data_IF_878966461716
#
_entry.id   IF_878966461716
#
_cell.length_a   1.000
_cell.length_b   1.000
_cell.length_c   1.000
_cell.angle_alpha   90.00
_cell.angle_beta   90.00
_cell.angle_gamma   90.00
#
_symmetry.space_group_name_H-M   'P 1'
#
loop_
_entity.id
_entity.type
_entity.pdbx_description
1 polymer ?
#
# COMPACT_ATOMS: atom_id res chain seq x y z
N UNK A 1 -14.21 -10.86 10.00
CA UNK A 1 -14.92 -10.72 8.97
C UNK A 1 -14.21 -9.90 7.92
N UNK A 2 -14.25 -10.06 6.80
CA UNK A 2 -13.43 -9.21 5.66
C UNK A 2 -14.02 -7.58 5.55
N UNK A 3 -13.13 -6.74 5.52
CA UNK A 3 -14.00 -5.23 5.69
C UNK A 3 -14.29 -4.76 3.85
N UNK A 4 -15.31 -3.81 3.72
CA UNK A 4 -15.91 -3.97 2.87
C UNK A 4 -14.78 -3.13 1.50
N UNK A 5 -15.55 -3.10 0.13
CA UNK A 5 -14.19 -2.97 -0.31
C UNK A 5 -15.25 -1.82 -1.51
N UNK A 6 -14.10 -0.53 -2.06
CA UNK A 6 -14.40 0.47 -2.21
C UNK A 6 -14.11 0.71 -3.79
N UNK A 7 -15.00 0.95 -4.61
CA UNK A 7 -13.76 1.09 -5.65
C UNK A 7 -14.06 2.25 -6.35
N UNK A 8 -12.70 3.25 -6.02
CA UNK A 8 -12.36 4.94 -6.07
C UNK A 8 -11.82 4.99 -8.24
N UNK A 9 -11.71 6.29 -8.34
CA UNK A 9 -10.98 6.65 -9.48
C UNK A 9 -12.14 7.57 -10.40
N UNK A 10 -11.81 7.90 -11.51
CA UNK A 10 -11.84 9.01 -12.24
C UNK A 10 -13.26 8.58 -12.76
N UNK A 11 -14.23 9.59 -13.62
CA UNK A 11 -15.88 9.34 -13.51
C UNK A 11 -15.20 8.75 -15.25
N UNK A 12 -15.87 7.68 -15.65
CA UNK A 12 -16.13 6.81 -17.05
C UNK A 12 -15.34 5.74 -16.73
N UNK A 13 -14.24 5.63 -15.61
CA UNK A 13 -13.53 4.78 -15.17
C UNK A 13 -13.95 3.39 -14.96
N UNK A 14 -15.42 2.86 -15.15
CA UNK A 14 -16.14 1.40 -15.09
C UNK A 14 -16.41 0.82 -13.80
N UNK A 15 -16.30 2.02 -12.78
CA UNK A 15 -16.75 1.75 -11.36
C UNK A 15 -17.77 0.55 -10.83
N UNK A 16 -19.28 1.35 -11.46
CA UNK A 16 -19.82 1.07 -11.54
C UNK A 16 -20.44 -0.49 -12.04
N UNK A 17 -19.93 -0.93 -13.23
CA UNK A 17 -20.39 -1.75 -14.07
C UNK A 17 -19.41 -2.94 -13.25
N UNK A 18 -17.99 -2.82 -12.97
CA UNK A 18 -16.65 -3.52 -12.06
C UNK A 18 -17.08 -3.81 -10.90
N UNK A 19 -17.59 -2.93 -10.31
CA UNK A 19 -18.53 -3.38 -9.06
C UNK A 19 -19.62 -3.44 -8.48
N UNK A 20 -20.47 -3.78 -9.59
CA UNK A 20 -21.82 -5.21 -9.82
C UNK A 20 -20.91 -6.76 -10.03
N UNK A 21 -19.71 -6.47 -11.47
CA UNK A 21 -19.53 -8.26 -12.13
C UNK A 21 -18.55 -8.66 -10.25
N UNK A 22 -18.17 -7.93 -9.61
CA UNK A 22 -17.44 -8.00 -8.56
C UNK A 22 -18.22 -8.35 -7.10
N UNK A 23 -19.16 -7.44 -6.83
CA UNK A 23 -19.91 -7.85 -5.91
C UNK A 23 -20.72 -9.45 -6.35
N UNK A 24 -21.53 -9.80 -7.47
CA UNK A 24 -22.03 -10.79 -8.24
C UNK A 24 -20.95 -12.02 -7.86
N UNK A 25 -19.72 -11.95 -8.11
CA UNK A 25 -18.38 -12.60 -8.42
C UNK A 25 -18.06 -13.17 -6.58
N UNK A 26 -18.23 -12.45 -6.04
CA UNK A 26 -18.18 -12.39 -4.56
C UNK A 26 -18.96 -12.78 -3.49
N UNK A 27 -20.10 -13.24 -4.16
CA UNK A 27 -21.61 -12.81 -3.03
C UNK A 27 -21.76 -12.10 -2.38
N UNK A 28 -21.58 -10.66 -2.65
CA UNK A 28 -21.31 -9.29 -1.68
C UNK A 28 -22.93 -8.62 -2.13
N UNK A 29 -23.10 -7.76 -1.32
CA UNK A 29 -24.05 -6.52 -1.63
C UNK A 29 -23.43 -5.78 -2.54
N UNK A 30 -24.06 -5.26 -3.80
CA UNK A 30 -23.53 -4.13 -4.29
C UNK A 30 -24.30 -2.87 -4.00
N UNK A 31 -23.36 -1.37 -3.50
CA UNK A 31 -23.50 -0.46 -3.44
C UNK A 31 -23.62 1.02 -4.45
N UNK A 32 -24.43 1.60 -5.03
CA UNK A 32 -24.05 2.39 -5.61
C UNK A 32 -23.58 3.76 -4.87
N UNK A 33 -22.52 4.52 -4.39
CA UNK A 33 -23.35 5.48 -3.29
C UNK A 33 -23.88 6.78 -3.80
N UNK A 34 -23.68 6.98 -5.31
CA UNK A 34 -24.45 8.40 -5.59
C UNK A 34 -26.04 7.85 -6.25
N UNK A 35 -25.96 6.49 -6.16
CA UNK A 35 -27.91 6.11 -6.09
C UNK A 35 -28.19 6.44 -4.86
N UNK A 36 -27.33 5.67 -3.93
CA UNK A 36 -27.94 6.06 -2.62
C UNK A 36 -28.37 6.99 -2.34
N UNK A 37 -27.27 8.27 -2.47
CA UNK A 37 -27.95 9.57 -2.08
C UNK A 37 -28.95 10.35 -2.91
N UNK A 38 -29.23 9.90 -4.34
CA UNK A 38 -30.38 10.40 -4.75
C UNK A 38 -31.36 9.73 -3.68
N UNK A 39 -31.22 8.26 -3.42
CA UNK A 39 -32.15 7.95 -3.02
C UNK A 39 -33.08 8.42 -1.56
N UNK A 40 -32.01 8.89 -1.27
CA UNK A 40 -31.93 9.51 0.38
C UNK A 40 -32.35 10.94 0.27
N UNK A 41 -32.09 11.84 -0.88
CA UNK A 41 -32.41 12.82 -1.32
C UNK A 41 -33.91 13.32 -2.01
N UNK A 42 -34.09 12.27 -2.74
CA UNK A 42 -35.65 12.00 -3.48
C UNK A 42 -35.43 12.80 -4.81
N UNK A 43 -34.39 13.49 -4.83
CA UNK A 43 -33.81 14.50 -6.38
C UNK A 43 -32.35 13.99 -6.79
N UNK A 44 -32.58 13.41 -8.33
CA UNK A 44 -31.31 13.68 -9.09
C UNK A 44 -30.00 14.57 -8.35
N UNK A 45 -28.35 13.90 -8.35
CA UNK A 45 -27.76 14.83 -8.22
C UNK A 45 -27.63 15.76 -9.40
N UNK A 46 -27.79 16.13 -10.06
CA UNK A 46 -27.70 17.21 -10.63
C UNK A 46 -28.67 18.62 -10.49
N UNK A 47 -29.96 18.36 -9.97
CA UNK A 47 -30.79 18.56 -9.01
C UNK A 47 -30.08 19.66 -7.63
N UNK A 48 -28.98 18.49 -7.07
CA UNK A 48 -28.65 18.92 -5.34
C UNK A 48 -27.68 19.94 -6.01
N UNK A 49 -26.87 19.98 -7.14
CA UNK A 49 -25.40 20.56 -7.29
C UNK A 49 -26.46 22.10 -7.94
N UNK A 50 -27.41 22.10 -8.76
CA UNK A 50 -28.22 23.03 -8.93
C UNK A 50 -28.86 24.22 -7.77
N UNK A 51 -29.04 23.14 -6.87
CA UNK A 51 -29.74 23.86 -5.67
C UNK A 51 -29.04 24.29 -4.38
N UNK A 52 -27.99 23.53 -4.43
CA UNK A 52 -27.04 23.69 -3.10
C UNK A 52 -25.30 23.82 -3.48
N UNK A 53 -25.78 23.41 -4.44
CA UNK A 53 -24.01 23.57 -5.05
C UNK A 53 -23.02 22.19 -4.71
N UNK A 54 -21.60 22.27 -5.04
CA UNK A 54 -20.92 21.11 -4.59
C UNK A 54 -20.96 20.63 -3.25
N UNK A 55 -20.50 21.86 -3.21
CA UNK A 55 -19.82 21.53 -1.30
C UNK A 55 -20.39 20.59 -0.47
N UNK A 56 -21.91 21.03 -1.03
CA UNK A 56 -23.26 20.90 -0.27
C UNK A 56 -23.44 18.82 -0.23
N UNK A 57 -23.46 18.74 -1.63
CA UNK A 57 -23.22 17.34 -2.48
C UNK A 57 -21.98 16.49 -1.56
N UNK A 58 -21.25 17.11 -1.99
CA UNK A 58 -19.41 16.49 -0.95
C UNK A 58 -19.85 15.95 0.54
N UNK A 59 -20.63 16.96 0.92
CA UNK A 59 -20.92 16.54 2.85
C UNK A 59 -22.16 15.25 2.68
N UNK A 60 -22.80 15.32 1.68
CA UNK A 60 -23.74 14.10 1.87
C UNK A 60 -22.98 12.86 1.30
N UNK A 61 -22.12 12.85 0.15
CA UNK A 61 -21.18 12.19 -0.04
C UNK A 61 -20.24 11.55 1.05
N UNK A 62 -19.43 12.18 1.62
CA UNK A 62 -18.75 11.78 2.96
C UNK A 62 -20.00 10.70 4.26
N UNK A 63 -21.10 12.23 4.28
CA UNK A 63 -22.29 11.61 5.69
C UNK A 63 -22.26 9.75 5.08
N UNK A 64 -22.87 9.92 4.03
CA UNK A 64 -23.23 8.37 3.36
C UNK A 64 -21.92 7.26 3.52
N UNK A 65 -20.78 7.71 2.86
CA UNK A 65 -20.01 7.07 2.90
C UNK A 65 -19.54 6.60 3.99
N UNK A 66 -19.81 6.99 5.42
CA UNK A 66 -19.29 7.01 6.66
C UNK A 66 -20.45 5.70 7.33
N UNK A 67 -21.66 6.28 7.18
CA UNK A 67 -22.17 4.97 7.81
C UNK A 67 -21.68 3.96 7.43
N UNK A 68 -22.01 3.46 6.18
CA UNK A 68 -21.31 2.59 5.18
C UNK A 68 -20.54 1.51 6.02
N UNK A 69 -19.35 2.18 6.18
CA UNK A 69 -18.13 2.11 7.03
C UNK A 69 -18.36 2.00 8.29
N UNK A 70 -19.04 2.79 9.23
CA UNK A 70 -19.18 2.39 10.41
C UNK A 70 -20.20 1.55 11.22
N UNK A 71 -21.13 1.19 10.26
CA UNK A 71 -22.16 -0.01 10.48
C UNK A 71 -21.72 -1.27 10.18
N UNK A 72 -20.26 -1.28 9.71
CA UNK A 72 -19.70 -2.14 9.19
C UNK A 72 -20.34 -4.24 8.88
N UNK A 73 -21.62 -3.42 7.83
CA UNK A 73 -22.50 -4.64 7.94
C UNK A 73 -22.03 -6.01 7.06
N UNK A 74 -22.51 -7.48 7.70
CA UNK A 74 -22.58 -8.29 7.54
C UNK A 74 -23.47 -9.08 6.40
N UNK A 75 -23.04 -9.29 5.00
CA UNK A 75 -21.79 -9.49 4.84
C UNK A 75 -21.37 -8.06 4.02
N UNK A 76 -20.12 -7.98 4.48
CA UNK A 76 -19.66 -6.27 3.54
C UNK A 76 -19.49 -6.36 2.44
N UNK A 77 -20.15 -4.99 2.08
CA UNK A 77 -20.41 -4.97 0.51
C UNK A 77 -19.12 -4.58 -0.17
N UNK A 78 -19.48 -4.26 -1.51
CA UNK A 78 -19.06 -3.84 -2.79
C UNK A 78 -19.43 -2.02 -2.97
N UNK A 79 -18.65 -1.17 -3.04
CA UNK A 79 -19.04 -0.23 -3.01
C UNK A 79 -18.52 1.12 -4.11
N UNK A 80 -19.44 0.83 -5.39
CA UNK A 80 -18.64 2.44 -6.21
C UNK A 80 -19.18 3.45 -5.83
N UNK A 81 -18.29 4.25 -5.67
CA UNK A 81 -17.78 5.72 -4.97
C UNK A 81 -17.97 6.82 -6.35
N UNK A 82 -18.31 7.59 -5.98
CA UNK A 82 -17.95 9.48 -7.35
C UNK A 82 -17.00 9.21 -7.08
N UNK A 83 -16.52 10.15 -8.02
CA UNK A 83 -14.84 10.56 -8.39
C UNK A 83 -14.18 11.69 -7.45
N UNK A 84 -15.27 12.30 -6.62
CA UNK A 84 -14.73 13.45 -5.52
C UNK A 84 -14.58 12.61 -4.20
N UNK A 85 -15.20 11.26 -4.30
CA UNK A 85 -15.73 10.79 -2.33
C UNK A 85 -14.58 10.90 -1.91
N UNK A 86 -13.29 10.66 -1.97
CA UNK A 86 -11.87 10.22 -1.38
C UNK A 86 -10.94 11.54 -1.54
N UNK A 87 -11.59 12.62 -2.03
CA UNK A 87 -10.84 14.22 -2.22
C UNK A 87 -10.10 14.55 -0.83
N UNK A 88 -10.84 14.88 0.10
CA UNK A 88 -10.51 14.91 1.22
C UNK A 88 -10.00 14.08 1.79
N UNK A 89 -8.03 14.22 2.37
CA UNK A 89 -7.38 13.48 2.78
C UNK A 89 -8.09 12.77 3.87
N UNK A 90 -8.89 13.26 4.91
CA UNK A 90 -9.28 13.09 6.39
C UNK A 90 -10.20 11.64 6.16
N UNK A 91 -11.06 11.76 4.88
CA UNK A 91 -12.00 10.60 4.61
C UNK A 91 -11.65 9.46 3.97
N UNK A 92 -10.52 9.79 3.39
CA UNK A 92 -9.60 9.01 2.32
C UNK A 92 -8.62 7.84 3.51
N UNK A 93 -8.59 8.46 4.25
CA UNK A 93 -7.43 7.95 5.19
C UNK A 93 -8.19 7.35 6.73
N UNK A 94 -9.76 7.67 6.94
CA UNK A 94 -10.52 6.82 7.30
C UNK A 94 -11.07 5.52 6.32
N UNK A 95 -11.36 6.03 5.18
CA UNK A 95 -11.29 4.36 4.31
C UNK A 95 -10.72 3.86 4.22
N UNK A 96 -9.08 4.02 4.19
CA UNK A 96 -8.15 3.28 4.16
C UNK A 96 -8.09 2.22 5.04
N UNK A 97 -8.47 2.44 6.35
CA UNK A 97 -8.25 2.01 7.49
C UNK A 97 -9.54 0.68 7.82
N UNK A 98 -10.27 1.33 7.23
CA UNK A 98 -11.79 0.51 7.07
C UNK A 98 -12.14 -0.68 6.08
N UNK A 99 -11.58 0.05 4.74
CA UNK A 99 -12.35 -0.42 3.70
C UNK A 99 -11.17 -0.73 2.55
N UNK A 100 -11.02 -2.02 2.04
CA UNK A 100 -10.11 -1.96 0.44
C UNK A 100 -10.18 -1.03 -0.38
N UNK A 101 -9.43 -0.02 -0.69
CA UNK A 101 -9.93 0.94 -1.67
C UNK A 101 -9.21 0.67 -2.39
N UNK A 102 -9.75 0.30 -3.50
CA UNK A 102 -9.21 0.17 -5.13
C UNK A 102 -9.52 0.89 -6.14
N UNK A 103 -8.32 1.96 -6.92
CA UNK A 103 -8.62 2.87 -7.43
C UNK A 103 -8.57 2.31 -9.05
N UNK A 104 -9.46 2.21 -9.94
CA UNK A 104 -9.40 2.22 -11.14
C UNK A 104 -9.14 3.37 -11.81
N UNK A 105 -8.08 3.10 -12.97
CA UNK A 105 -7.78 4.06 -13.71
C UNK A 105 -7.86 4.01 -15.25
N UNK A 106 -7.76 4.96 -16.42
CA UNK A 106 -8.23 5.30 -17.44
C UNK A 106 -7.55 6.03 -17.85
N UNK A 107 -6.83 6.22 -19.33
CA UNK A 107 -6.51 7.27 -19.84
C UNK A 107 -7.16 8.24 -20.36
N UNK A 108 -6.83 9.56 -20.45
CA UNK A 108 -7.61 10.75 -20.23
C UNK A 108 -8.55 10.65 -21.04
N UNK A 109 -8.05 10.39 -23.03
CA UNK A 109 -8.88 10.45 -24.02
C UNK A 109 -9.71 9.18 -23.81
N UNK A 110 -9.38 7.74 -22.91
CA UNK A 110 -10.31 6.78 -22.95
C UNK A 110 -11.49 7.15 -22.20
N UNK A 111 -11.25 7.59 -20.71
CA UNK A 111 -12.02 8.88 -20.22
C UNK A 111 -13.39 9.12 -20.71
N UNK A 112 -12.79 10.59 -21.39
CA UNK A 112 -13.82 11.47 -22.47
C UNK A 112 -13.94 10.41 -22.97
N UNK A 113 -13.70 9.70 -24.22
CA UNK A 113 -14.33 9.08 -25.27
C UNK A 113 -15.83 7.90 -24.59
N UNK A 114 -15.49 7.37 -22.88
CA UNK A 114 -16.84 6.46 -22.24
C UNK A 114 -17.40 7.53 -21.92
N UNK A 115 -17.08 8.94 -21.50
CA UNK A 115 -17.60 9.76 -20.88
C UNK A 115 -19.11 10.38 -22.26
N UNK A 116 -18.13 10.48 -23.41
CA UNK A 116 -19.76 11.17 -24.26
C UNK A 116 -20.07 10.34 -24.99
N UNK A 117 -19.42 8.55 -24.95
CA UNK A 117 -21.11 7.46 -25.21
C UNK A 117 -21.62 7.29 -24.21
N UNK A 118 -21.98 8.19 -22.99
CA UNK A 118 -22.84 7.94 -22.03
C UNK A 118 -23.89 8.42 -21.98
N UNK A 119 -25.45 8.34 -21.82
CA UNK A 119 -26.47 8.95 -22.00
C UNK A 119 -26.97 9.82 -20.99
N UNK A 120 -25.23 9.77 -19.81
CA UNK A 120 -25.59 10.54 -18.27
C UNK A 120 -24.70 12.23 -18.51
N UNK A 121 -25.74 12.90 -18.27
CA UNK A 121 -25.15 14.26 -18.24
C UNK A 121 -23.96 14.51 -17.34
N UNK A 122 -22.72 14.82 -17.52
CA UNK A 122 -21.75 14.84 -16.75
C UNK A 122 -21.41 16.77 -16.71
N UNK A 123 -22.20 17.52 -15.83
CA UNK A 123 -21.64 19.01 -15.77
C UNK A 123 -20.26 19.24 -15.80
N UNK A 124 -19.54 18.42 -15.20
CA UNK A 124 -17.79 18.69 -14.67
C UNK A 124 -17.31 18.67 -15.82
N UNK A 125 -17.60 18.27 -16.40
CA UNK A 125 -17.00 18.12 -18.31
C UNK A 125 -18.01 19.06 -19.35
N UNK A 126 -18.95 19.54 -19.48
CA UNK A 126 -19.32 20.48 -20.18
C UNK A 126 -18.52 21.77 -20.74
N UNK A 127 -18.32 21.94 -22.55
CA UNK A 127 -17.89 22.72 -22.97
C UNK A 127 -15.94 22.02 -23.24
N UNK A 128 -15.00 22.63 -22.58
CA UNK A 128 -13.95 21.94 -23.16
C UNK A 128 -13.93 20.72 -22.73
N UNK A 129 -14.45 19.18 -22.72
CA UNK A 129 -14.08 18.28 -22.21
C UNK A 129 -12.88 17.62 -21.70
N UNK A 130 -12.03 17.70 -22.67
CA UNK A 130 -10.47 16.82 -22.64
C UNK A 130 -9.95 17.74 -21.88
N UNK A 131 -9.83 19.48 -21.88
CA UNK A 131 -9.06 20.44 -21.05
C UNK A 131 -9.08 20.19 -19.71
N UNK A 132 -10.71 20.39 -19.18
CA UNK A 132 -10.86 20.20 -18.14
C UNK A 132 -11.21 18.96 -17.38
N UNK A 133 -10.88 17.61 -17.85
CA UNK A 133 -10.73 16.23 -17.57
C UNK A 133 -9.39 16.46 -17.41
N UNK A 134 -8.13 16.61 -17.92
CA UNK A 134 -6.97 16.60 -17.59
C UNK A 134 -6.78 17.58 -16.69
N UNK A 135 -7.27 18.59 -15.84
CA UNK A 135 -7.49 19.44 -14.94
C UNK A 135 -7.95 19.06 -13.78
N UNK A 136 -8.96 18.31 -13.91
CA UNK A 136 -9.69 17.26 -12.42
C UNK A 136 -8.52 16.76 -12.33
N UNK A 137 -8.10 15.39 -13.54
CA UNK A 137 -7.31 14.32 -13.04
C UNK A 137 -5.47 14.42 -12.30
N UNK A 138 -5.45 15.96 -12.36
CA UNK A 138 -4.32 16.49 -12.02
C UNK A 138 -4.81 17.13 -10.43
N UNK A 139 -5.72 17.87 -10.40
CA UNK A 139 -6.33 18.10 -9.44
C UNK A 139 -6.50 16.95 -8.24
N UNK A 140 -6.87 15.93 -8.73
CA UNK A 140 -7.23 14.78 -8.17
C UNK A 140 -6.48 13.75 -7.74
N UNK A 141 -4.92 13.68 -8.34
CA UNK A 141 -4.00 12.80 -8.37
C UNK A 141 -3.47 12.11 -7.36
N UNK A 142 -3.00 12.74 -6.16
CA UNK A 142 -2.63 12.44 -5.12
C UNK A 142 -4.09 11.84 -4.36
N UNK A 143 -5.10 12.18 -4.36
CA UNK A 143 -6.52 11.07 -3.73
C UNK A 143 -6.49 9.77 -4.79
N UNK A 144 -6.49 9.97 -5.57
CA UNK A 144 -6.29 8.36 -6.68
C UNK A 144 -5.02 7.77 -6.34
N UNK A 145 -3.98 8.42 -6.08
CA UNK A 145 -2.50 7.09 -5.28
C UNK A 145 -2.82 6.79 -4.13
N UNK A 146 -3.56 7.27 -3.14
CA UNK A 146 -3.54 7.04 -1.51
C UNK A 146 -4.72 5.95 -2.08
N UNK A 147 -4.13 4.12 -2.61
CA UNK A 147 -5.35 3.30 -2.77
C UNK A 147 -4.34 2.12 -1.76
N UNK A 148 -4.97 1.21 -2.19
CA UNK A 148 -4.63 -0.14 -1.94
C UNK A 148 -4.24 -0.85 -2.87
N UNK A 149 -4.90 -0.61 -4.17
CA UNK A 149 -4.29 -1.17 -5.54
C UNK A 149 -4.91 0.22 -6.77
N UNK A 150 -3.83 0.26 -7.73
CA UNK A 150 -4.55 1.05 -8.62
C UNK A 150 -4.07 -0.46 -10.11
N UNK A 151 -5.70 0.08 -10.83
CA UNK A 151 -5.90 -0.91 -11.72
C UNK A 151 -6.17 -0.01 -12.73
N UNK A 152 -5.15 -0.48 -13.81
CA UNK A 152 -5.40 0.72 -15.25
C UNK A 152 -6.49 -0.65 -16.01
N UNK A 153 -7.20 0.55 -16.50
CA UNK A 153 -8.97 -0.27 -17.33
C UNK A 153 -8.62 -0.15 -18.75
N UNK A 154 -7.90 0.23 -19.57
CA UNK A 154 -7.77 0.33 -21.04
C UNK A 154 -7.16 -1.06 -21.41
N UNK A 155 -8.26 -1.11 -22.60
CA UNK A 155 -8.02 -2.75 -23.43
C UNK A 155 -8.39 -3.63 -22.86
N UNK A 156 -8.89 -3.11 -21.47
CA UNK A 156 -9.21 -4.56 -20.40
C UNK A 156 -10.49 -5.02 -20.02
N UNK A 157 -11.42 -6.69 -20.18
CA UNK A 157 -12.61 -6.56 -20.28
C UNK A 157 -13.51 -6.65 -18.74
N UNK A 158 -14.74 -6.14 -18.57
CA UNK A 158 -15.00 -6.79 -17.19
C UNK A 158 -14.82 -7.38 -16.49
N UNK A 159 -14.64 -8.65 -17.10
CA UNK A 159 -14.48 -10.02 -16.25
C UNK A 159 -13.13 -10.07 -15.71
N UNK A 160 -11.99 -9.57 -16.58
CA UNK A 160 -10.79 -9.24 -16.37
C UNK A 160 -10.38 -8.26 -14.87
N UNK A 161 -10.97 -7.05 -15.15
CA UNK A 161 -11.22 -6.44 -14.04
C UNK A 161 -11.44 -6.64 -12.51
N UNK A 162 -12.97 -7.63 -13.01
CA UNK A 162 -13.36 -8.16 -11.30
C UNK A 162 -12.55 -8.84 -10.81
N UNK A 163 -12.17 -9.97 -11.43
CA UNK A 163 -10.89 -10.85 -11.12
C UNK A 163 -9.64 -10.23 -10.44
N UNK A 164 -9.31 -9.32 -11.03
CA UNK A 164 -7.84 -8.32 -10.69
C UNK A 164 -8.62 -7.96 -9.04
N UNK A 165 -9.92 -7.38 -9.04
CA UNK A 165 -9.96 -6.10 -7.66
C UNK A 165 -10.35 -7.47 -6.92
N UNK A 166 -11.22 -8.72 -7.01
CA UNK A 166 -11.91 -9.43 -6.34
C UNK A 166 -10.27 -10.34 -5.34
N UNK A 167 -9.31 -10.54 -6.47
CA UNK A 167 -8.26 -10.90 -5.90
C UNK A 167 -7.56 -9.86 -4.83
N UNK A 168 -7.48 -8.88 -5.09
CA UNK A 168 -6.75 -7.77 -4.12
C UNK A 168 -7.92 -7.86 -2.83
N UNK A 169 -9.39 -7.82 -2.79
CA UNK A 169 -10.05 -7.69 -1.79
C UNK A 169 -9.29 -8.93 -0.83
N UNK A 170 -9.57 -10.02 -1.90
CA UNK A 170 -9.16 -11.83 -0.90
C UNK A 170 -7.94 -12.05 -0.57
N UNK A 171 -6.95 -10.65 -0.61
CA UNK A 171 -5.58 -10.63 0.25
C UNK A 171 -5.85 -9.73 1.01
N UNK A 172 -6.96 -8.42 1.13
CA UNK A 172 -6.88 -7.58 2.52
C UNK A 172 -5.26 -7.13 2.94
N UNK A 173 -4.87 -6.98 1.24
CA UNK A 173 -3.85 -5.84 2.16
C UNK A 173 -3.92 -4.40 2.68
N UNK A 174 -2.48 -3.96 3.45
CA UNK A 174 -2.79 -3.30 4.57
C UNK A 174 -2.66 -1.61 3.07
N UNK A 175 -2.66 -0.37 3.05
CA UNK A 175 -2.58 0.44 2.42
C UNK A 175 -1.55 1.67 3.69
N UNK A 176 -0.32 2.34 3.08
CA UNK A 176 0.50 3.21 3.95
C UNK A 176 0.16 4.88 2.57
N UNK A 177 -0.56 5.83 3.42
CA UNK A 177 -1.28 6.82 2.77
C UNK A 177 0.33 7.73 2.29
N UNK A 178 1.00 7.68 1.53
CA UNK A 178 2.35 8.42 1.62
C UNK A 178 2.04 9.27 -0.03
N UNK A 179 1.00 9.96 -0.22
CA UNK A 179 0.84 10.78 -1.61
C UNK A 179 1.09 10.11 -2.55
N UNK A 180 2.17 10.06 -3.66
CA UNK A 180 2.41 9.65 -5.11
C UNK A 180 2.74 8.39 -4.46
N UNK A 181 3.84 8.33 -3.36
CA UNK A 181 3.96 7.27 -3.58
C UNK A 181 3.63 6.30 -2.17
N UNK A 182 2.40 5.90 -2.66
CA UNK A 182 1.67 5.53 -1.25
C UNK A 182 2.06 4.14 -1.97
N UNK A 183 1.75 3.01 -1.29
CA UNK A 183 2.07 1.43 -0.95
C UNK A 183 1.23 0.35 -0.34
N UNK A 184 1.31 -0.73 -0.85
CA UNK A 184 0.78 -2.01 -0.32
C UNK A 184 0.97 -2.13 0.76
N UNK A 185 0.63 -3.04 1.98
CA UNK A 185 1.66 -4.38 2.56
C UNK A 185 1.08 -5.37 2.51
N UNK A 186 1.35 -6.67 1.96
CA UNK A 186 1.22 -8.02 1.73
C UNK A 186 1.45 -8.67 3.00
N UNK A 187 0.36 -9.17 3.81
CA UNK A 187 0.80 -10.05 4.98
C UNK A 187 0.49 -11.51 4.85
N UNK A 188 1.20 -12.39 4.98
CA UNK A 188 0.12 -13.82 5.04
C UNK A 188 1.15 -15.01 5.46
N UNK A 189 1.44 -15.97 5.10
CA UNK A 189 2.17 -16.95 5.50
C UNK A 189 2.18 -18.02 3.94
N UNK A 190 3.63 -17.86 3.68
CA UNK A 190 3.95 -18.78 2.45
C UNK A 190 3.75 -18.20 0.97
N UNK A 191 3.73 -16.49 0.97
CA UNK A 191 3.49 -15.87 0.48
C UNK A 191 4.25 -15.28 -0.56
N UNK A 192 5.67 -15.53 0.05
CA UNK A 192 7.34 -15.27 -1.16
C UNK A 192 6.99 -15.78 -2.42
N UNK A 193 6.78 -16.83 -2.55
CA UNK A 193 7.03 -17.40 -4.21
C UNK A 193 5.88 -16.64 -5.13
N UNK A 194 4.12 -16.70 -4.46
CA UNK A 194 3.42 -16.27 -5.58
C UNK A 194 2.77 -14.92 -5.56
N UNK A 195 3.82 -14.01 -4.75
CA UNK A 195 3.39 -12.95 -4.66
C UNK A 195 4.57 -12.06 -4.91
N UNK A 196 5.92 -12.13 -4.86
CA UNK A 196 7.17 -11.29 -4.73
C UNK A 196 7.19 -10.65 -6.21
N UNK A 197 7.40 -11.86 -7.08
CA UNK A 197 7.37 -11.27 -8.29
C UNK A 197 6.24 -10.18 -9.15
N UNK A 198 4.86 -10.55 -8.64
CA UNK A 198 3.86 -9.72 -8.59
C UNK A 198 3.99 -8.07 -8.66
N UNK A 199 4.59 -8.38 -7.15
CA UNK A 199 4.88 -7.34 -6.11
C UNK A 199 5.89 -6.19 -6.84
N UNK A 200 6.99 -6.95 -7.47
CA UNK A 200 8.33 -5.88 -8.32
C UNK A 200 7.77 -5.66 -9.44
N UNK A 201 6.88 -6.35 -10.19
CA UNK A 201 6.13 -6.49 -11.64
C UNK A 201 7.47 -6.73 -12.99
N UNK A 202 7.89 -5.61 -13.67
CA UNK A 202 8.38 -6.35 -14.95
C UNK A 202 9.41 -5.04 -14.72
N UNK A 203 10.61 -4.94 -13.74
CA UNK A 203 11.60 -4.11 -14.15
C UNK A 203 12.54 -4.41 -15.45
N UNK A 204 13.22 -3.45 -15.83
CA UNK A 204 13.81 -3.28 -17.24
C UNK A 204 15.38 -4.45 -16.83
N UNK A 205 15.57 -3.96 -15.10
CA UNK A 205 16.49 -4.54 -14.27
C UNK A 205 16.02 -4.50 -12.49
N UNK A 206 16.44 -5.44 -12.47
CA UNK A 206 15.89 -6.01 -10.58
C UNK A 206 17.53 -6.35 -9.87
N UNK A 207 17.79 -5.30 -8.78
CA UNK A 207 18.70 -6.10 -7.75
C UNK A 207 18.12 -6.37 -6.53
N UNK A 208 18.86 -8.03 -6.20
CA UNK A 208 17.92 -8.41 -4.68
C UNK A 208 19.60 -8.04 -3.77
N UNK A 209 19.01 -7.06 -3.14
CA UNK A 209 20.13 -6.91 -1.91
C UNK A 209 19.63 -7.87 -0.74
N UNK A 210 20.82 -8.28 0.01
CA UNK A 210 20.53 -9.78 1.22
C UNK A 210 21.52 -9.29 2.01
N UNK A 211 21.79 -9.84 3.25
CA UNK A 211 22.56 -10.43 4.07
C UNK A 211 22.94 -11.74 3.86
N UNK A 212 24.23 -12.19 3.61
CA UNK A 212 24.81 -13.58 3.24
C UNK A 212 24.18 -15.23 4.60
N UNK A 213 23.59 -14.06 5.68
CA UNK A 213 22.81 -15.16 6.02
C UNK A 213 21.44 -15.27 6.54
N UNK A 214 20.96 -14.59 5.93
CA UNK A 214 19.68 -14.72 5.38
C UNK A 214 19.60 -15.33 3.44
N UNK A 215 20.51 -15.35 3.03
CA UNK A 215 20.90 -15.50 1.76
C UNK A 215 21.14 -17.23 2.13
N UNK A 216 21.75 -17.59 3.08
CA UNK A 216 22.33 -18.90 3.14
C UNK A 216 21.05 -19.30 3.38
N UNK A 217 19.64 -18.98 4.28
CA UNK A 217 18.21 -19.81 4.78
C UNK A 217 17.84 -19.41 3.69
N UNK A 218 17.13 -18.75 3.04
CA UNK A 218 15.69 -18.32 1.99
C UNK A 218 16.54 -18.05 0.42
N UNK A 219 18.07 -17.78 0.42
CA UNK A 219 18.15 -17.29 -0.76
C UNK A 219 17.77 -17.98 -2.08
N UNK A 220 17.51 -19.75 -2.23
CA UNK A 220 17.12 -20.56 -3.31
C UNK A 220 15.48 -20.31 -3.25
N UNK A 221 14.55 -19.44 -2.29
CA UNK A 221 13.30 -19.05 -2.50
C UNK A 221 13.05 -18.03 -2.91
N UNK A 222 13.87 -16.82 -2.60
CA UNK A 222 13.86 -15.36 -3.20
C UNK A 222 14.27 -15.56 -4.29
N UNK A 223 15.42 -16.00 -4.93
CA UNK A 223 15.85 -15.85 -6.50
C UNK A 223 14.77 -17.02 -7.04
N UNK A 224 14.27 -18.11 -6.69
CA UNK A 224 13.26 -18.70 -7.47
C UNK A 224 12.04 -18.07 -7.59
N UNK A 225 11.47 -17.09 -6.92
CA UNK A 225 10.31 -16.41 -6.70
C UNK A 225 10.68 -15.09 -7.87
N UNK A 226 11.62 -14.70 -7.89
CA UNK A 226 12.27 -13.47 -8.83
C UNK A 226 12.69 -14.29 -10.31
N UNK A 227 12.99 -15.71 -10.11
CA UNK A 227 13.61 -15.71 -11.66
C UNK A 227 12.81 -15.97 -12.51
N UNK A 228 11.57 -15.08 -12.84
CA UNK A 228 11.59 -14.83 -14.41
C UNK A 228 11.77 -13.34 -14.58
N UNK A 229 12.73 -12.73 -13.68
CA UNK A 229 12.89 -11.11 -13.92
C UNK A 229 14.66 -11.32 -13.51
N UNK A 230 15.31 -12.26 -13.15
CA UNK A 230 16.72 -12.54 -13.02
C UNK A 230 17.51 -11.57 -11.97
N UNK A 231 17.38 -11.12 -11.36
CA UNK A 231 17.65 -10.29 -10.27
C UNK A 231 19.62 -10.63 -10.18
N UNK A 232 20.10 -9.51 -10.46
CA UNK A 232 21.66 -9.00 -9.39
C UNK A 232 21.61 -9.40 -7.93
N UNK A 233 22.10 -10.30 -7.66
CA UNK A 233 22.64 -10.57 -6.19
C UNK A 233 23.12 -9.71 -5.54
N UNK A 234 22.72 -9.55 -4.69
CA UNK A 234 24.22 -8.61 -3.69
C UNK A 234 24.13 -9.35 -2.45
N UNK A 235 24.95 -9.92 -1.76
CA UNK A 235 24.51 -10.50 -0.49
C UNK A 235 25.94 -9.96 0.32
N UNK A 236 25.43 -9.07 1.54
CA UNK A 236 26.23 -8.43 2.52
C UNK A 236 26.67 -9.13 3.39
N UNK A 237 27.89 -8.45 4.15
CA UNK A 237 27.92 -9.23 5.59
C UNK A 237 27.13 -8.64 6.38
N UNK A 238 26.65 -9.83 7.23
CA UNK A 238 25.40 -9.64 8.37
C UNK A 238 26.07 -8.71 9.27
N UNK A 239 24.94 -7.76 10.17
CA UNK A 239 25.05 -6.69 10.88
C UNK A 239 25.39 -5.62 11.18
N UNK A 240 25.14 -5.17 12.26
CA UNK A 240 24.86 -3.56 12.03
C UNK A 240 25.94 -2.73 11.80
N UNK A 241 26.83 -3.64 12.15
CA UNK A 241 28.26 -2.92 12.03
C UNK A 241 28.59 -2.43 10.21
N UNK A 242 27.45 -3.28 9.16
CA UNK A 242 27.95 -2.81 8.07
C UNK A 242 27.16 -2.44 7.42
N UNK A 243 26.22 -1.71 8.21
CA UNK A 243 24.74 -0.35 7.78
C UNK A 243 25.82 1.14 7.55
N UNK A 244 26.71 0.92 6.93
CA UNK A 244 27.83 1.87 6.47
C UNK A 244 27.73 2.77 4.75
N UNK A 245 27.92 3.47 4.72
CA UNK A 245 27.99 3.79 3.16
C UNK A 245 28.78 2.43 2.45
N UNK A 246 29.60 2.17 2.46
CA UNK A 246 30.58 0.92 1.91
C UNK A 246 29.94 0.10 1.17
N UNK A 247 28.66 -0.28 1.80
CA UNK A 247 27.58 -1.59 1.92
C UNK A 247 26.56 -1.01 0.79
N UNK A 248 26.42 0.35 1.06
CA UNK A 248 25.60 0.61 0.08
C UNK A 248 26.49 1.20 -1.70
N UNK A 249 27.77 1.69 -1.56
CA UNK A 249 28.48 1.18 -2.52
C UNK A 249 28.45 0.28 -3.03
N UNK A 250 28.19 -1.07 -2.70
CA UNK A 250 29.03 -2.29 -2.99
C UNK A 250 27.33 -2.52 -4.30
N UNK A 251 26.05 -2.22 -3.24
CA UNK A 251 24.85 -2.31 -4.10
C UNK A 251 25.06 -1.28 -5.72
N UNK A 252 25.32 -0.04 -5.51
CA UNK A 252 25.54 0.81 -6.47
C UNK A 252 26.44 0.41 -7.81
N UNK A 253 27.65 0.09 -7.34
CA UNK A 253 28.53 -0.76 -8.07
C UNK A 253 27.95 -2.18 -8.99
N UNK A 254 27.26 -3.06 -8.20
CA UNK A 254 26.79 -4.20 -8.87
C UNK A 254 25.05 -3.83 -9.89
N UNK A 255 24.75 -2.88 -9.26
CA UNK A 255 23.75 -2.40 -10.13
C UNK A 255 24.23 -1.90 -11.61
N UNK A 256 25.29 -0.56 -11.54
CA UNK A 256 26.10 -0.17 -12.89
C UNK A 256 26.89 -1.35 -13.76
N UNK A 257 27.29 -2.25 -13.15
CA UNK A 257 27.69 -3.44 -13.97
C UNK A 257 26.84 -4.23 -14.65
N UNK A 258 25.71 -4.22 -13.75
CA UNK A 258 24.56 -5.22 -14.60
C UNK A 258 23.60 -4.41 -15.16
N UNK A 259 23.96 -2.99 -15.40
CA UNK A 259 23.39 -2.16 -16.65
C UNK A 259 22.39 -1.72 -16.27
N UNK A 260 21.94 -1.54 -15.03
CA UNK A 260 20.80 -1.25 -14.57
C UNK A 260 20.99 0.34 -14.59
N UNK A 261 19.48 0.95 -14.75
CA UNK A 261 19.32 2.19 -15.42
C UNK A 261 17.90 2.77 -14.25
N UNK A 262 17.11 3.99 -14.67
CA UNK A 262 16.88 4.51 -13.81
C UNK A 262 15.25 3.73 -13.54
N UNK A 263 14.79 2.87 -14.31
CA UNK A 263 13.84 2.25 -14.68
C UNK A 263 13.73 0.61 -13.95
N UNK A 264 15.37 0.99 -13.18
CA UNK A 264 15.82 -0.59 -12.29
C UNK A 264 14.41 -0.50 -10.97
N UNK A 265 14.57 -1.85 -10.30
CA UNK A 265 13.96 -1.77 -9.27
C UNK A 265 14.97 -2.29 -8.23
N UNK A 266 14.74 -2.21 -7.27
CA UNK A 266 15.81 -2.88 -5.75
C UNK A 266 14.72 -3.76 -4.81
N UNK A 267 15.04 -4.78 -4.43
CA UNK A 267 14.29 -5.46 -3.52
C UNK A 267 15.49 -5.51 -2.12
N UNK A 268 15.31 -5.28 -1.07
CA UNK A 268 15.65 -4.99 0.40
C UNK A 268 15.04 -6.62 0.96
N UNK A 269 16.01 -7.56 0.87
CA UNK A 269 15.23 -8.97 1.25
C UNK A 269 16.10 -9.78 3.06
N UNK A 270 16.11 -9.19 4.15
CA UNK A 270 16.45 -9.13 5.10
C UNK A 270 16.29 -8.70 6.21
N UNK A 271 16.85 -8.34 7.66
CA UNK A 271 15.92 -7.49 8.46
C UNK A 271 16.54 -6.22 8.59
N UNK A 272 16.04 -5.48 9.59
CA UNK A 272 16.12 -4.07 9.30
C UNK A 272 16.97 -3.07 8.87
N UNK A 273 18.41 -3.76 8.91
CA UNK A 273 19.76 -3.36 8.73
C UNK A 273 19.87 -3.46 7.08
N UNK A 274 19.26 -4.01 6.53
CA UNK A 274 19.38 -4.67 5.26
C UNK A 274 18.30 -3.68 4.44
N UNK A 275 17.05 -3.71 4.59
CA UNK A 275 15.92 -2.64 4.18
C UNK A 275 16.40 -1.54 4.31
N UNK A 276 17.15 -0.88 5.80
CA UNK A 276 17.51 0.82 5.47
C UNK A 276 18.54 0.76 4.43
N UNK A 277 19.74 -0.33 4.35
CA UNK A 277 20.55 0.09 3.31
C UNK A 277 19.94 -0.18 2.08
N UNK A 278 19.05 -1.24 1.80
CA UNK A 278 18.75 -1.53 0.09
C UNK A 278 17.59 -0.01 -0.28
N UNK A 279 16.70 0.19 0.87
CA UNK A 279 16.15 1.64 0.52
C UNK A 279 16.64 2.59 0.58
N UNK A 280 18.13 2.80 0.88
CA UNK A 280 19.27 4.45 1.05
C UNK A 280 19.77 4.27 -0.31
N UNK A 281 19.72 2.97 -0.95
CA UNK A 281 20.58 2.72 -2.51
C UNK A 281 19.74 2.66 -3.51
N UNK A 282 18.14 2.56 -3.08
CA UNK A 282 17.55 3.36 -4.09
C UNK A 282 17.19 4.21 -4.34
N UNK A 283 17.11 4.99 -2.95
CA UNK A 283 16.64 6.64 -2.98
C UNK A 283 18.22 7.31 -3.72
N UNK A 284 19.01 6.64 -3.92
CA UNK A 284 20.12 7.76 -4.09
C UNK A 284 20.60 7.27 -5.29
N UNK A 285 20.58 6.11 -6.25
CA UNK A 285 20.55 5.19 -6.82
C UNK A 285 19.74 5.96 -8.31
N UNK A 286 20.91 6.60 -9.82
CA UNK A 286 20.22 7.52 -10.68
C UNK A 286 19.25 8.25 -10.07
N UNK A 287 19.62 8.81 -9.25
CA UNK A 287 18.18 9.90 -8.11
C UNK A 287 16.88 9.30 -7.90
N UNK A 288 16.90 8.27 -7.51
CA UNK A 288 15.75 7.29 -6.92
C UNK A 288 15.50 6.79 -7.95
N UNK A 289 15.56 5.58 -7.35
CA UNK A 289 15.09 3.85 -8.17
C UNK A 289 13.40 2.96 -7.81
N UNK A 290 12.71 2.95 -8.06
CA UNK A 290 11.71 2.50 -7.35
C UNK A 290 12.06 1.47 -6.38
N UNK A 291 11.67 0.81 -5.27
CA UNK A 291 12.51 -0.44 -4.22
C UNK A 291 10.97 -1.51 -3.68
N UNK A 292 11.05 -2.59 -3.60
CA UNK A 292 10.31 -3.38 -2.62
C UNK A 292 10.67 -4.02 -1.66
N UNK A 293 10.15 -4.05 -0.42
CA UNK A 293 10.99 -4.33 1.23
C UNK A 293 10.33 -5.87 1.13
N UNK A 294 10.98 -6.69 1.55
CA UNK A 294 10.64 -7.75 2.45
C UNK A 294 11.22 -8.23 3.10
N UNK A 295 10.76 -8.28 4.27
CA UNK A 295 11.28 -7.76 5.55
C UNK A 295 11.45 -9.61 6.61
N UNK A 296 12.48 -9.95 6.73
CA UNK A 296 12.51 -11.50 7.35
C UNK A 296 12.66 -11.67 9.06
N UNK A 297 12.60 -10.27 9.86
CA UNK A 297 12.52 -10.52 11.05
C UNK A 297 11.48 -9.87 11.73
N UNK A 298 10.77 -9.89 12.66
CA UNK A 298 9.30 -9.72 13.49
C UNK A 298 9.55 -7.97 13.83
N UNK A 299 10.65 -7.60 13.87
CA UNK A 299 11.03 -6.13 14.04
C UNK A 299 10.78 -5.04 12.75
N UNK A 300 11.73 -5.79 11.79
CA UNK A 300 11.78 -5.24 10.48
C UNK A 300 10.18 -5.20 9.34
N UNK A 301 9.47 -6.08 10.38
CA UNK A 301 7.86 -6.45 9.92
C UNK A 301 6.72 -5.58 10.43
N UNK A 302 7.01 -5.00 11.95
CA UNK A 302 6.19 -4.48 12.62
C UNK A 302 6.50 -3.11 12.41
N UNK A 303 8.11 -2.15 12.07
CA UNK A 303 8.36 -0.80 12.34
C UNK A 303 9.31 -0.56 11.32
N UNK A 304 10.51 -1.41 10.75
CA UNK A 304 11.24 -0.90 10.22
C UNK A 304 10.59 -0.78 8.04
N UNK A 305 10.12 -1.71 8.31
CA UNK A 305 9.71 -1.83 6.89
C UNK A 305 8.37 -0.66 6.43
N UNK A 306 7.95 0.05 7.46
CA UNK A 306 6.86 0.84 7.38
C UNK A 306 7.25 2.52 7.53
N UNK A 307 7.11 3.16 6.47
CA UNK A 307 7.44 4.93 6.83
C UNK A 307 8.20 5.21 5.96
N UNK A 308 9.41 4.13 5.15
CA UNK A 308 10.50 4.97 4.00
C UNK A 308 11.36 5.60 4.68
N UNK A 309 11.77 5.16 6.09
CA UNK A 309 12.95 6.34 6.54
C UNK A 309 14.11 5.24 6.37
N UNK A 310 14.90 5.69 5.22
CA UNK A 310 16.08 4.53 4.51
C UNK A 310 17.39 5.29 5.29
N UNK A 311 18.04 4.58 5.64
CA UNK A 311 19.75 5.23 5.76
C UNK A 311 20.58 4.17 6.39
N UNK A 312 21.90 4.55 6.66
CA UNK A 312 23.31 4.25 7.26
C UNK A 312 23.66 4.82 8.32
N UNK A 313 24.40 4.47 9.22
CA UNK A 313 25.01 4.86 9.92
C UNK A 313 26.50 5.62 9.99
N UNK A 314 26.96 6.24 10.93
CA UNK A 314 28.46 6.61 10.63
C UNK A 314 29.08 6.39 12.33
N UNK A 315 30.05 6.85 12.78
CA UNK A 315 30.98 6.92 13.50
C UNK A 315 30.38 6.93 14.74
N UNK A 316 30.11 8.64 14.49
CA UNK A 316 29.64 9.51 15.37
C UNK A 316 27.81 9.15 15.83
N UNK A 317 27.59 8.13 14.88
CA UNK A 317 25.40 8.54 15.07
C UNK A 317 25.40 7.47 14.50
N UNK A 318 23.84 7.09 14.93
CA UNK A 318 23.19 6.00 14.22
C UNK A 318 22.12 6.22 13.12
N UNK A 319 21.82 6.38 12.17
CA UNK A 319 20.69 6.36 11.19
C UNK A 319 21.03 8.47 11.06
N UNK A 320 21.89 8.98 11.25
CA UNK A 320 21.70 10.51 10.97
C UNK A 320 21.75 10.49 9.91
N UNK A 321 22.29 9.74 9.20
CA UNK A 321 22.43 10.12 6.97
C UNK A 321 21.58 9.00 6.51
N UNK A 322 20.84 9.54 5.74
CA UNK A 322 19.67 8.62 4.84
C UNK A 322 18.79 9.60 3.69
N UNK A 323 17.23 8.61 4.00
CA UNK A 323 16.57 9.59 3.25
C UNK A 323 15.22 9.08 3.81
N UNK A 324 14.00 10.60 3.18
CA UNK A 324 12.51 9.65 3.41
C UNK A 324 12.32 8.98 1.84
N UNK A 325 12.70 7.57 1.45
CA UNK A 325 12.10 7.21 -0.07
C UNK A 325 11.41 5.90 0.74
N UNK A 326 9.70 5.91 -0.02
CA UNK A 326 9.11 5.01 0.35
C UNK A 326 9.75 4.12 -0.44
N UNK A 327 8.84 2.47 -0.08
CA UNK A 327 8.79 1.69 -0.96
C UNK A 327 7.72 1.37 -1.65
N UNK A 328 7.40 0.93 -3.22
CA UNK A 328 6.62 0.67 -4.10
C UNK A 328 5.72 0.03 -3.40
N UNK A 329 6.18 -1.18 -2.61
CA UNK A 329 5.55 -2.19 -1.61
C UNK A 329 6.27 -3.34 -0.86
N UNK A 330 5.62 -3.63 0.20
CA UNK A 330 6.27 -4.53 0.96
C UNK A 330 5.68 -5.85 0.85
N UNK A 331 6.22 -6.71 1.41
CA UNK A 331 5.89 -8.44 1.32
C UNK A 331 6.04 -8.71 2.94
N UNK A 332 5.35 -9.07 3.76
CA UNK A 332 5.40 -9.50 4.83
C UNK A 332 5.07 -11.61 5.19
N UNK A 333 5.72 -12.03 4.36
CA UNK A 333 6.03 -13.36 5.01
C UNK A 333 5.98 -13.84 6.07
N UNK A 334 4.91 -14.54 7.04
CA UNK A 334 5.41 -14.81 8.23
C UNK A 334 5.98 -16.07 8.75
N UNK A 335 5.95 -16.76 7.78
CA UNK A 335 6.83 -17.66 7.28
C UNK A 335 8.59 -17.95 7.50
N UNK A 336 9.09 -16.88 7.12
CA UNK A 336 10.81 -15.96 7.18
C UNK A 336 10.61 -16.68 8.77
N UNK A 337 10.21 -15.85 9.38
CA UNK A 337 10.58 -15.71 10.96
C UNK A 337 10.99 -16.89 11.67
N UNK A 338 10.15 -18.12 10.94
CA UNK A 338 10.20 -19.74 11.56
C UNK A 338 12.36 -19.77 12.03
N UNK A 339 12.97 -18.87 11.37
CA UNK A 339 14.65 -19.01 10.98
C UNK A 339 15.21 -17.76 11.82
N UNK A 340 14.42 -17.47 12.27
CA UNK A 340 14.63 -15.70 13.30
C UNK A 340 14.97 -16.10 14.56
N UNK A 341 16.79 -15.86 15.26
CA UNK A 341 16.68 -16.62 16.81
C UNK A 341 15.38 -15.61 17.45
N UNK A 342 15.21 -16.62 18.29
CA UNK A 342 14.30 -16.58 19.85
C UNK A 342 14.73 -15.16 20.54
N UNK A 343 15.59 -14.60 20.47
CA UNK A 343 16.15 -13.81 20.98
C UNK A 343 15.23 -12.67 20.30
N UNK A 344 15.61 -12.49 19.05
CA UNK A 344 15.52 -11.65 18.25
C UNK A 344 14.27 -11.05 18.14
N UNK A 345 13.22 -12.62 17.81
CA UNK A 345 11.53 -12.50 18.08
C UNK A 345 11.01 -11.75 19.00
N UNK A 346 11.90 -12.33 20.29
CA UNK A 346 11.05 -12.27 21.68
C UNK A 346 11.25 -10.08 21.64
N UNK A 347 12.70 -10.31 21.21
CA UNK A 347 12.96 -8.61 21.22
C UNK A 347 11.99 -7.63 20.37
N UNK A 348 11.81 -8.31 19.45
CA UNK A 348 11.22 -7.21 18.44
C UNK A 348 9.41 -7.50 18.78
N UNK A 349 8.83 -7.91 19.84
CA UNK A 349 7.55 -8.20 20.87
C UNK A 349 7.54 -6.97 21.39
N UNK A 350 8.94 -6.47 21.56
CA UNK A 350 8.74 -4.95 22.60
C UNK A 350 7.99 -4.26 21.90
N UNK A 351 8.15 -3.97 20.59
CA UNK A 351 7.53 -3.03 19.75
C UNK A 351 6.31 -3.14 19.64
N UNK A 352 5.83 -4.98 19.78
CA UNK A 352 4.29 -5.04 19.25
C UNK A 352 3.58 -4.31 20.26
N UNK A 353 3.94 -4.70 21.47
CA UNK A 353 3.24 -3.90 23.17
C UNK A 353 3.34 -2.86 22.40
N UNK A 354 4.80 -2.04 22.79
CA UNK A 354 4.24 -0.80 22.04
C UNK A 354 3.71 -0.35 21.36
N UNK A 355 3.46 -0.72 20.25
CA UNK A 355 2.27 -0.29 19.10
C UNK A 355 0.65 -1.00 19.61
N UNK A 356 0.22 -1.83 20.32
CA UNK A 356 -0.85 -2.12 21.11
C UNK A 356 -1.11 -0.91 21.59
N UNK A 357 -0.50 -0.43 23.21
CA UNK A 357 -0.90 0.35 23.84
C UNK A 357 -0.91 1.98 23.25
N UNK A 358 0.09 1.85 22.27
CA UNK A 358 -0.64 3.22 21.84
C UNK A 358 -1.25 3.57 20.87
N UNK A 359 -1.99 2.54 20.16
CA UNK A 359 -3.19 2.67 19.43
C UNK A 359 -4.11 1.44 18.87
N UNK A 360 -3.90 0.12 19.54
CA UNK A 360 -5.23 -0.91 19.12
C UNK A 360 -5.12 -1.81 20.20
N UNK A 361 -5.91 -1.37 21.09
CA UNK A 361 -6.78 -2.06 22.32
C UNK A 361 -6.70 -3.46 22.02
N UNK A 362 -7.39 -4.04 20.91
CA UNK A 362 -7.53 -5.62 21.04
C UNK A 362 -5.94 -6.40 20.51
N UNK A 363 -5.59 -5.80 19.61
CA UNK A 363 -3.74 -5.85 20.04
C UNK A 363 -3.60 -6.16 20.85
N UNK A 364 -3.45 -5.49 22.33
CA UNK A 364 -3.02 -5.98 23.57
C UNK A 364 -3.62 -7.02 24.27
N UNK A 365 -5.22 -6.88 23.53
CA UNK A 365 -5.87 -7.92 24.58
C UNK A 365 -5.82 -9.12 23.70
N UNK A 366 -5.05 -9.93 22.43
CA UNK A 366 -4.41 -10.92 21.77
C UNK A 366 -3.21 -10.74 22.55
N UNK A 367 -2.37 -10.17 22.55
CA UNK A 367 -1.17 -10.66 23.83
C UNK A 367 -1.15 -10.85 25.03
N UNK A 368 -2.08 -10.22 25.47
CA UNK A 368 -2.43 -10.77 26.89
C UNK A 368 -3.28 -12.29 26.92
N UNK A 369 -3.88 -12.42 26.03
CA UNK A 369 -4.92 -13.64 26.35
C UNK A 369 -3.73 -15.26 25.85
N UNK A 370 -2.54 -15.24 25.17
CA UNK A 370 -1.56 -15.79 24.80
C UNK A 370 -0.53 -15.79 24.55
N UNK A 371 0.09 -15.02 25.70
CA UNK A 371 1.67 -14.37 25.40
C UNK A 371 2.66 -15.60 25.47
N UNK A 372 1.87 -16.75 26.62
CA UNK A 372 3.29 -17.60 26.02
C UNK A 372 3.34 -18.40 24.70
N UNK A 373 2.60 -18.45 24.07
CA UNK A 373 2.08 -18.85 22.66
C UNK A 373 2.98 -17.88 21.92
N UNK A 374 2.67 -16.89 21.55
CA UNK A 374 3.34 -15.82 21.02
C UNK A 374 4.46 -15.85 21.04
N UNK A 375 5.36 -15.41 22.26
CA UNK A 375 6.52 -15.40 22.89
C UNK A 375 7.48 -16.79 22.41
N UNK A 376 6.91 -17.87 22.50
CA UNK A 376 7.68 -18.72 21.66
C UNK A 376 7.69 -18.92 20.26
N UNK A 377 7.48 -18.14 19.77
CA UNK A 377 7.91 -17.80 18.15
C UNK A 377 6.42 -17.99 16.76
N UNK A 378 6.87 -18.08 15.80
CA UNK A 378 5.98 -18.00 14.73
C UNK A 378 4.26 -19.28 15.42
N UNK A 379 3.08 -18.38 15.46
CA UNK A 379 2.00 -19.11 15.43
C UNK A 379 0.86 -18.91 14.45
N UNK A 380 -0.31 -19.26 14.54
CA UNK A 380 -1.69 -18.75 14.42
C UNK A 380 -1.53 -17.63 14.04
N UNK A 381 -1.38 -16.90 15.13
CA UNK A 381 -1.77 -15.53 15.56
C UNK A 381 -0.63 -14.53 14.91
N UNK A 382 0.36 -14.75 14.39
CA UNK A 382 1.99 -14.31 13.76
C UNK A 382 1.29 -12.85 13.02
N UNK A 383 0.02 -13.70 11.71
CA UNK A 383 -0.25 -12.87 10.62
C UNK A 383 -1.10 -11.65 11.11
N UNK A 384 -2.22 -12.04 12.30
CA UNK A 384 -3.30 -10.52 12.94
C UNK A 384 -2.05 -9.94 13.65
N UNK A 385 -1.00 -10.35 14.50
CA UNK A 385 -0.39 -9.76 14.81
C UNK A 385 0.62 -8.48 14.31
N UNK A 386 1.14 -9.22 13.20
CA UNK A 386 2.29 -8.09 12.09
C UNK A 386 0.90 -7.01 11.16
N UNK A 387 -0.05 -7.74 11.15
CA UNK A 387 -1.17 -6.94 10.13
C UNK A 387 -1.75 -5.48 11.41
N UNK A 388 -2.02 -5.81 12.80
CA UNK A 388 -2.48 -5.21 13.47
C UNK A 388 -1.41 -4.14 14.08
N UNK A 389 -0.17 -4.62 13.92
CA UNK A 389 1.03 -3.52 14.12
C UNK A 389 1.21 -2.92 13.08
N UNK A 390 1.24 -2.99 12.28
CA UNK A 390 1.37 -2.04 10.66
C UNK A 390 -0.04 -0.96 10.09
N UNK A 391 -0.92 -1.72 10.84
CA UNK A 391 -2.19 -0.83 10.59
C UNK A 391 -1.99 0.33 11.44
N UNK A 392 -1.71 0.11 12.45
CA UNK A 392 -1.04 1.04 13.88
C UNK A 392 -0.39 2.35 13.54
N UNK A 393 0.75 1.74 12.55
CA UNK A 393 1.97 2.15 12.43
C UNK A 393 1.54 2.92 10.93
N UNK A 394 1.11 2.38 10.13
CA UNK A 394 -0.16 3.68 8.53
C UNK A 394 -0.55 4.67 8.95
N UNK A 395 -1.31 4.86 10.16
CA UNK A 395 -1.93 5.92 10.66
C UNK A 395 -0.98 6.77 11.05
N UNK A 396 0.27 6.75 11.23
CA UNK A 396 1.52 8.10 11.71
C UNK A 396 2.20 8.01 10.60
N UNK A 397 2.16 7.50 9.57
CA UNK A 397 2.87 7.44 7.78
C UNK A 397 2.72 9.21 7.70
N UNK A 398 3.30 10.15 7.77
CA UNK A 398 2.75 11.39 7.11
C UNK A 398 4.08 11.40 6.05
N UNK A 399 3.21 12.18 4.88
CA UNK A 399 3.91 12.24 2.94
C UNK A 399 5.03 12.78 4.24
N UNK A 400 6.20 12.81 2.84
CA UNK A 400 7.40 13.02 2.65
C UNK A 400 7.42 14.67 2.83
N UNK A 401 6.78 15.20 1.92
CA UNK A 401 6.00 16.94 1.69
C UNK A 401 5.87 17.48 2.65
N UNK A 402 5.03 16.71 4.02
CA UNK A 402 4.74 17.34 5.37
C UNK A 402 6.40 16.94 6.68
N UNK A 403 6.93 16.71 6.40
CA UNK A 403 8.09 16.50 7.47
C UNK A 403 8.83 17.11 7.42
N UNK A 404 9.26 17.87 6.22
CA UNK A 404 10.08 19.30 6.25
C UNK A 404 9.62 20.23 6.72
N UNK A 405 8.50 20.62 7.70
CA UNK A 405 8.06 21.36 8.22
C UNK A 405 7.47 21.45 9.35
N UNK A 406 7.55 20.24 10.30
CA UNK A 406 7.01 20.25 11.69
C UNK A 406 8.38 19.67 13.02
N UNK A 407 8.48 19.87 13.48
CA UNK A 407 9.66 19.30 14.87
C UNK A 407 9.53 18.31 14.68
N UNK A 408 9.87 17.39 15.74
CA UNK A 408 10.87 16.45 16.04
C UNK A 408 9.64 15.04 15.94
N UNK A 409 9.92 14.08 15.01
CA UNK A 409 8.56 12.84 15.10
C UNK A 409 8.17 12.41 17.07
N UNK A 410 7.32 11.79 16.74
CA UNK A 410 7.08 11.03 17.62
C UNK A 410 7.76 9.76 17.66
N UNK A 411 8.91 9.84 18.76
CA UNK A 411 10.13 8.94 19.31
C UNK A 411 9.96 9.92 20.49
N UNK A 412 10.13 9.17 21.75
CA UNK A 412 11.16 9.32 22.64
C UNK A 412 12.25 9.11 22.45
#
# INVERSE_FOLDING_TARGET
MRRPLLLNGFMATGKTSVGRAVAERLRRPFIDLDARIEQRAGCPIAEIFARSGEAAFRALEREALREILEASPAPAPVVSLGGGALLRREQRLFALDRAVVVTLDASLGECVRRARASNTERPLLAGNAEERAADLLEARRLAYAECHARIPTDGRSIEDLASAVAAIWQRDPLAVAAGERSYSVEIGRNILGARLAELVGTPPRLVLVTDETVHGLHGAAVVRALSPLQPIVVALPPGEEHKHIGSVERIWRAALEGGADRGARVVGFGGGVVTDIAGFAAATYQRGVAWVGVPTTLLAMVDASTGGKTGVDLAQAKNAVGAFWQPSGVLCDVELLTTESPRGFRSALAEVVKTALIGDPELLDLLEADAPTIAAGVSDRTVELVHRSIRVRARTVTPAERKAGRGPPLTP
#
